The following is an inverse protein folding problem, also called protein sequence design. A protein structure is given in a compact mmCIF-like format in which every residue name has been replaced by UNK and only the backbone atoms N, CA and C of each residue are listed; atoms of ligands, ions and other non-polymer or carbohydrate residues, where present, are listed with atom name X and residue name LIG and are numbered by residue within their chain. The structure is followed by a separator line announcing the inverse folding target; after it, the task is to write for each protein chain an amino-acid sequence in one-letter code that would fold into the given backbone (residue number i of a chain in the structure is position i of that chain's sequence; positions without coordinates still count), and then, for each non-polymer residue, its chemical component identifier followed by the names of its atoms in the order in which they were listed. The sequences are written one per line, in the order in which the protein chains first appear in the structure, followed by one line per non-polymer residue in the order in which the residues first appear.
data_IF_474647833808
#
_entry.id   IF_474647833808
#
_cell.length_a   1.000
_cell.length_b   1.000
_cell.length_c   1.000
_cell.angle_alpha   90.00
_cell.angle_beta   90.00
_cell.angle_gamma   90.00
#
_symmetry.space_group_name_H-M   'P 1'
#
loop_
_entity.id
_entity.type
_entity.pdbx_description
1 polymer ?
#
# COMPACT_ATOMS: atom_id res chain seq x y z
N UNK A 1 4.72 20.15 4.34
CA UNK A 1 4.59 19.60 2.39
C UNK A 1 4.27 18.87 2.35
N UNK A 2 3.56 18.78 1.42
CA UNK A 2 2.54 17.11 1.09
C UNK A 2 3.28 16.20 0.55
N UNK A 3 3.01 14.98 1.14
CA UNK A 3 3.15 13.85 0.96
C UNK A 3 2.49 13.17 -0.25
N UNK A 4 1.23 13.34 0.25
CA UNK A 4 0.34 12.08 -0.42
C UNK A 4 -0.85 13.65 -0.83
N UNK A 5 -1.95 13.39 -1.85
CA UNK A 5 -2.98 13.81 -2.12
C UNK A 5 -3.43 12.79 -2.85
N UNK A 6 -4.81 12.98 -2.38
CA UNK A 6 -6.02 12.00 -3.10
C UNK A 6 -7.18 13.08 -4.02
N UNK A 7 -7.41 12.93 -5.02
CA UNK A 7 -8.18 13.61 -6.05
C UNK A 7 -9.58 12.69 -6.31
N UNK A 8 -10.62 12.80 -5.99
CA UNK A 8 -11.88 12.62 -6.47
C UNK A 8 -11.84 11.23 -6.83
N UNK A 9 -11.60 10.20 -5.92
CA UNK A 9 -10.98 8.51 -6.03
C UNK A 9 -12.46 7.86 -6.07
N UNK A 10 -13.14 7.26 -7.22
CA UNK A 10 -14.04 6.47 -7.33
C UNK A 10 -13.14 5.36 -7.68
N UNK A 11 -14.17 4.08 -6.70
CA UNK A 11 -13.53 2.64 -6.75
C UNK A 11 -14.99 1.94 -7.18
N UNK A 12 -15.45 1.12 -8.90
CA UNK A 12 -16.89 0.35 -8.52
C UNK A 12 -16.04 -0.96 -9.22
N UNK A 13 -15.89 -2.20 -8.15
CA UNK A 13 -16.16 -3.44 -8.50
C UNK A 13 -17.56 -3.84 -9.32
N UNK A 14 -17.27 -4.63 -10.74
CA UNK A 14 -18.41 -4.90 -11.40
C UNK A 14 -18.47 -6.79 -10.97
N UNK A 15 -19.49 -6.67 -10.34
CA UNK A 15 -20.19 -7.51 -9.62
C UNK A 15 -21.43 -8.47 -10.47
N UNK A 16 -21.46 -9.93 -10.23
CA UNK A 16 -22.12 -10.65 -11.79
C UNK A 16 -24.11 -9.79 -11.49
N UNK A 17 -24.60 -9.39 -10.53
CA UNK A 17 -26.05 -9.18 -10.03
C UNK A 17 -25.68 -7.88 -10.05
N UNK A 18 -25.08 -6.84 -9.53
CA UNK A 18 -24.71 -5.42 -9.70
C UNK A 18 -23.60 -4.63 -9.44
N UNK A 19 -23.28 -3.34 -9.82
CA UNK A 19 -22.07 -2.90 -9.26
C UNK A 19 -21.55 -2.76 -7.97
N UNK A 20 -20.62 -3.12 -7.44
CA UNK A 20 -20.78 -2.50 -6.12
C UNK A 20 -19.44 -1.04 -5.89
N UNK A 21 -19.69 0.26 -5.51
CA UNK A 21 -19.92 1.36 -5.06
C UNK A 21 -18.17 1.64 -4.25
N UNK A 22 -17.64 0.63 -4.14
CA UNK A 22 -16.17 1.07 -3.12
C UNK A 22 -16.16 2.06 -2.63
N UNK A 23 -15.93 2.78 -3.54
CA UNK A 23 -15.30 4.82 -3.01
C UNK A 23 -16.06 5.42 -3.97
N UNK A 24 -16.67 6.70 -3.51
CA UNK A 24 -17.61 7.58 -3.99
C UNK A 24 -16.93 9.25 -3.73
N UNK A 25 -16.11 9.32 -4.74
CA UNK A 25 -15.60 10.98 -4.85
C UNK A 25 -14.82 11.25 -3.06
N UNK A 26 -14.11 10.58 -3.35
CA UNK A 26 -12.64 10.87 -1.88
C UNK A 26 -11.36 11.71 -1.69
N UNK A 27 -11.79 12.86 -1.54
CA UNK A 27 -10.23 13.57 -1.41
C UNK A 27 -10.37 13.73 0.22
N UNK A 28 -8.45 14.08 -0.19
CA UNK A 28 -7.83 14.44 0.96
C UNK A 28 -6.03 14.41 0.99
N UNK A 29 -5.76 15.57 1.58
CA UNK A 29 -4.64 15.19 1.64
C UNK A 29 -3.33 15.01 2.89
N UNK A 30 -2.06 14.54 2.88
CA UNK A 30 -1.58 14.30 3.90
C UNK A 30 0.00 15.01 4.10
N UNK A 31 0.01 15.78 4.97
CA UNK A 31 1.83 16.26 5.06
C UNK A 31 2.70 14.87 5.76
N UNK A 32 3.77 15.68 5.04
CA UNK A 32 5.31 14.44 5.68
C UNK A 32 5.09 14.53 6.85
N UNK A 33 5.44 13.43 7.35
CA UNK A 33 5.49 13.29 9.15
C UNK A 33 4.03 13.07 9.69
N UNK A 34 3.09 13.45 9.19
CA UNK A 34 1.79 13.46 9.89
C UNK A 34 1.67 11.70 9.99
N UNK A 35 0.63 11.31 11.09
CA UNK A 35 -0.32 10.15 10.90
C UNK A 35 -1.47 10.39 10.81
N UNK A 36 -1.74 9.69 9.96
CA UNK A 36 -3.26 9.33 9.55
C UNK A 36 -4.14 8.61 10.10
N UNK A 37 -5.63 8.21 10.73
CA UNK A 37 -5.94 7.20 10.79
C UNK A 37 -7.46 7.10 9.92
N UNK A 38 -7.89 6.06 9.43
CA UNK A 38 -9.02 5.86 8.16
C UNK A 38 -10.13 4.85 9.30
N UNK A 39 -11.01 5.72 9.70
CA UNK A 39 -12.17 5.17 10.74
C UNK A 39 -13.18 4.88 9.92
N UNK A 40 -14.10 3.93 10.28
CA UNK A 40 -15.51 3.70 9.71
C UNK A 40 -16.06 2.07 9.99
N UNK A 41 -16.87 1.72 9.95
CA UNK A 41 -17.59 0.61 9.23
C UNK A 41 -16.76 -0.33 8.50
N UNK A 42 -17.11 -1.84 9.09
CA UNK A 42 -16.85 -2.68 8.04
C UNK A 42 -17.67 -2.89 6.75
N UNK A 43 -16.65 -2.92 5.69
CA UNK A 43 -17.11 -2.92 4.66
C UNK A 43 -17.71 -1.31 3.56
N UNK A 44 -16.88 -0.55 4.85
CA UNK A 44 -16.68 1.17 4.41
C UNK A 44 -15.84 1.62 3.18
N UNK A 45 -15.20 0.69 2.59
CA UNK A 45 -14.19 0.61 1.22
C UNK A 45 -13.04 1.24 2.09
N UNK A 46 -12.54 1.23 3.59
CA UNK A 46 -10.89 1.55 4.19
C UNK A 46 -10.12 0.21 3.32
N UNK A 47 -10.04 -1.20 3.10
CA UNK A 47 -9.05 -1.23 2.89
C UNK A 47 -9.10 -1.28 1.39
N UNK A 48 -10.26 -1.14 0.32
CA UNK A 48 -9.98 -0.81 -0.49
C UNK A 48 -9.27 0.15 -1.03
N UNK A 49 -9.55 1.87 -0.63
CA UNK A 49 -8.54 2.83 -0.43
C UNK A 49 -7.01 2.72 0.41
N UNK A 50 -7.21 2.12 0.79
CA UNK A 50 -5.20 1.54 1.35
C UNK A 50 -4.43 1.08 0.23
N UNK A 51 -5.47 -0.07 -0.68
CA UNK A 51 -4.40 -0.39 -1.78
C UNK A 51 -4.40 0.19 -2.85
N UNK A 52 -5.26 1.28 -3.44
CA UNK A 52 -5.27 2.00 -4.21
C UNK A 52 -4.07 3.32 -3.66
N UNK A 53 -4.11 3.58 -2.41
CA UNK A 53 -3.14 4.24 -1.85
C UNK A 53 -1.60 3.65 -2.20
N UNK A 54 -1.59 2.45 -1.98
CA UNK A 54 -0.28 1.64 -2.09
C UNK A 54 0.36 1.40 -2.91
N UNK A 55 -0.86 1.35 -4.29
CA UNK A 55 -0.41 1.17 -6.03
C UNK A 55 -0.68 -0.22 -6.22
N UNK A 56 -1.47 -0.85 -5.25
CA UNK A 56 -1.69 -2.56 -5.82
C UNK A 56 -3.30 -2.34 -6.12
N UNK A 57 -4.27 -1.39 -6.27
CA UNK A 57 -5.10 -1.40 -6.87
C UNK A 57 -5.88 -0.46 -7.91
N UNK A 58 -6.00 -0.34 -9.28
CA UNK A 58 -6.07 1.11 -9.70
C UNK A 58 -7.57 1.60 -9.44
N UNK A 59 -7.70 2.81 -9.32
CA UNK A 59 -9.00 4.04 -8.81
C UNK A 59 -9.88 3.61 -10.56
N UNK A 60 -11.24 3.60 -10.37
CA UNK A 60 -12.03 3.38 -11.92
C UNK A 60 -11.90 5.05 -12.10
N UNK A 61 -11.80 5.97 -11.07
CA UNK A 61 -11.90 7.43 -11.55
C UNK A 61 -10.95 8.01 -10.43
N UNK A 62 -10.16 9.51 -10.74
CA UNK A 62 -9.65 9.80 -9.60
C UNK A 62 -8.28 10.07 -9.97
N UNK A 63 -7.52 10.52 -8.88
CA UNK A 63 -5.91 10.81 -9.06
C UNK A 63 -5.34 10.57 -7.55
N UNK A 64 -4.02 10.00 -7.62
CA UNK A 64 -3.19 9.65 -6.85
C UNK A 64 -2.08 10.23 -6.64
N UNK A 65 -1.81 11.12 -6.15
CA UNK A 65 0.07 12.03 -5.87
C UNK A 65 1.00 11.28 -4.63
N UNK A 66 1.88 11.00 -4.79
CA UNK A 66 2.85 10.75 -3.89
C UNK A 66 3.87 11.35 -4.33
N UNK A 67 4.00 12.49 -3.18
CA UNK A 67 5.62 13.17 -3.62
C UNK A 67 5.48 14.07 -4.85
N UNK A 68 4.64 14.98 -5.45
CA UNK A 68 4.22 14.91 -6.51
C UNK A 68 4.09 14.45 -7.84
N UNK A 69 4.33 12.81 -7.28
CA UNK A 69 3.93 12.16 -8.85
C UNK A 69 2.71 11.35 -9.02
N UNK A 70 2.48 11.64 -10.14
CA UNK A 70 0.89 10.63 -10.19
C UNK A 70 1.07 9.13 -10.61
N UNK A 71 1.02 8.61 -9.42
CA UNK A 71 0.38 7.23 -9.16
C UNK A 71 0.53 6.19 -10.01
N UNK A 72 -0.68 6.57 -10.65
CA UNK A 72 -1.58 5.53 -11.75
C UNK A 72 -1.41 5.90 -13.06
N UNK A 73 -0.41 7.11 -13.54
CA UNK A 73 -0.13 7.80 -15.14
C UNK A 73 1.26 6.55 -15.11
N UNK A 74 2.00 6.16 -14.52
CA UNK A 74 3.19 5.14 -14.73
C UNK A 74 2.40 3.52 -15.02
N UNK A 75 3.51 3.35 -15.89
CA UNK A 75 3.38 2.04 -16.37
C UNK A 75 3.41 0.87 -14.96
N UNK A 76 3.01 -0.63 -15.70
CA UNK A 76 3.45 -1.58 -14.28
C UNK A 76 4.29 -2.13 -14.21
N UNK A 77 5.79 -1.72 -14.57
CA UNK A 77 7.00 -1.50 -14.39
C UNK A 77 7.57 -0.49 -13.36
N UNK A 78 6.93 0.73 -13.45
CA UNK A 78 7.16 1.75 -12.89
C UNK A 78 6.70 1.56 -11.54
N UNK A 79 5.04 0.84 -11.68
CA UNK A 79 4.75 0.77 -10.02
C UNK A 79 4.80 -0.17 -9.33
N UNK A 80 5.57 -1.20 -9.54
CA UNK A 80 6.21 -2.37 -9.00
C UNK A 80 7.54 -1.47 -8.17
N UNK A 81 8.40 -0.41 -9.00
CA UNK A 81 9.19 0.29 -8.24
C UNK A 81 8.86 1.09 -7.10
N UNK A 82 7.87 1.71 -7.56
CA UNK A 82 7.23 2.36 -6.75
C UNK A 82 6.47 1.31 -5.51
N UNK A 83 5.79 0.83 -5.49
CA UNK A 83 5.36 -0.26 -4.45
C UNK A 83 6.73 -1.27 -3.62
N UNK A 84 8.12 -1.03 -4.20
CA UNK A 84 9.41 -1.56 -3.58
C UNK A 84 9.75 0.06 -3.03
N UNK A 85 9.87 0.67 -3.17
CA UNK A 85 10.18 2.16 -2.88
C UNK A 85 10.10 3.24 -2.40
N UNK A 86 8.84 3.29 -2.33
CA UNK A 86 8.04 4.82 -1.64
C UNK A 86 6.91 4.13 -0.72
N UNK A 87 6.50 2.88 -0.75
CA UNK A 87 5.55 2.79 -0.07
C UNK A 87 5.70 1.07 0.83
N UNK A 88 5.14 1.29 1.90
CA UNK A 88 5.37 -0.07 2.83
C UNK A 88 4.00 -0.27 3.09
N UNK A 89 3.40 -1.82 2.91
CA UNK A 89 2.06 -1.95 3.33
C UNK A 89 1.82 -2.79 4.01
N UNK A 90 1.02 -3.14 4.75
CA UNK A 90 0.85 -3.87 5.93
C UNK A 90 -0.57 -4.34 5.85
N UNK A 91 -0.77 -6.15 5.70
CA UNK A 91 -1.88 -5.99 5.12
C UNK A 91 -2.39 -6.80 6.24
N UNK A 92 -3.81 -7.37 6.61
CA UNK A 92 -4.77 -7.34 7.58
C UNK A 92 -4.39 -8.82 7.71
N UNK A 93 -4.26 -9.69 6.34
CA UNK A 93 -3.46 -11.13 6.79
C UNK A 93 -2.06 -11.08 6.19
N UNK A 94 -1.25 -11.59 7.11
CA UNK A 94 0.55 -11.25 6.88
C UNK A 94 0.95 -11.48 5.49
N UNK A 95 0.19 -12.60 4.64
CA UNK A 95 0.48 -12.90 3.31
C UNK A 95 1.99 -12.91 2.77
N UNK A 96 2.87 -13.97 4.21
CA UNK A 96 3.87 -14.71 4.31
C UNK A 96 3.58 -15.27 2.83
N UNK A 97 5.15 -15.71 2.36
CA UNK A 97 5.18 -16.50 1.42
C UNK A 97 5.44 -18.18 2.09
N UNK A 98 4.83 -18.95 1.83
CA UNK A 98 4.90 -20.45 3.12
C UNK A 98 6.37 -21.36 2.73
N UNK A 99 6.95 -20.96 0.84
CA UNK A 99 8.08 -21.81 1.26
C UNK A 99 9.23 -20.96 1.66
N UNK A 100 9.45 -19.73 1.96
CA UNK A 100 9.93 -18.78 2.43
C UNK A 100 10.80 -19.23 4.05
N UNK A 101 11.50 -19.08 3.95
CA UNK A 101 12.04 -18.35 5.77
C UNK A 101 11.39 -17.09 5.95
N UNK A 102 11.66 -17.10 7.64
CA UNK A 102 11.11 -15.51 8.03
C UNK A 102 12.15 -14.38 7.56
N UNK A 103 13.22 -14.98 7.82
CA UNK A 103 14.45 -13.89 6.94
C UNK A 103 13.94 -13.44 5.51
N UNK A 104 13.66 -14.47 5.01
CA UNK A 104 13.27 -14.24 3.15
C UNK A 104 12.02 -13.25 2.94
N UNK A 105 11.43 -13.81 3.79
CA UNK A 105 9.49 -12.94 3.76
C UNK A 105 10.30 -11.57 4.14
N UNK A 106 11.19 -11.45 4.95
CA UNK A 106 11.49 -10.45 5.86
C UNK A 106 12.18 -9.37 4.59
N UNK A 107 13.10 -9.97 3.60
CA UNK A 107 13.79 -8.95 3.40
C UNK A 107 13.32 -9.31 1.46
N UNK A 108 12.91 -9.97 1.41
CA UNK A 108 12.21 -9.99 -0.37
C UNK A 108 12.20 -8.99 -0.85
N UNK A 109 11.32 -7.73 -0.17
CA UNK A 109 11.34 -6.81 -1.50
C UNK A 109 12.40 -5.54 -1.57
N UNK A 110 13.04 -5.81 -0.27
CA UNK A 110 14.96 -5.56 -0.39
C UNK A 110 15.65 -6.51 -1.40
N UNK A 111 15.51 -7.58 -1.71
CA UNK A 111 16.19 -8.42 -2.39
C UNK A 111 15.57 -7.83 -3.87
N UNK A 112 14.46 -7.89 -4.26
CA UNK A 112 13.69 -7.89 -5.55
C UNK A 112 14.12 -6.62 -5.86
N UNK A 113 14.63 -5.33 -5.04
CA UNK A 113 15.09 -4.15 -5.92
C UNK A 113 16.26 -4.07 -5.88
N UNK A 114 17.33 -5.04 -5.52
CA UNK A 114 18.56 -4.91 -5.36
C UNK A 114 19.33 -4.19 -4.64
N UNK A 115 18.56 -3.87 -3.73
CA UNK A 115 19.44 -3.37 -2.66
C UNK A 115 20.37 -4.51 -1.48
N UNK A 116 21.36 -3.89 -0.81
CA UNK A 116 21.77 -4.28 0.56
C UNK A 116 21.33 -4.77 1.65
N UNK A 117 21.27 -5.82 2.26
CA UNK A 117 20.25 -5.92 3.36
C UNK A 117 21.03 -5.42 4.40
N UNK A 118 20.05 -4.25 5.11
CA UNK A 118 20.52 -3.63 6.50
C UNK A 118 20.26 -5.27 7.87
N UNK A 119 21.84 -5.30 7.99
CA UNK A 119 21.59 -6.48 8.60
C UNK A 119 21.13 -5.95 10.49
N UNK A 120 21.56 -5.22 11.11
CA UNK A 120 21.10 -4.50 11.95
C UNK A 120 19.86 -4.11 12.05
N UNK A 121 18.99 -3.40 11.17
CA UNK A 121 17.49 -3.56 11.29
C UNK A 121 16.95 -4.85 10.81
N UNK A 122 17.54 -5.61 10.20
CA UNK A 122 17.14 -7.09 10.10
C UNK A 122 17.19 -8.10 11.56
N UNK A 123 17.79 -7.94 12.18
CA UNK A 123 18.21 -8.07 13.67
C UNK A 123 17.21 -7.52 14.48
N UNK A 124 16.37 -6.53 14.15
CA UNK A 124 15.44 -5.55 15.41
C UNK A 124 14.43 -6.10 14.67
N UNK A 125 13.94 -6.58 13.46
CA UNK A 125 12.58 -6.83 12.95
C UNK A 125 12.30 -8.37 13.02
N UNK A 126 13.25 -9.02 13.33
CA UNK A 126 13.23 -10.50 13.63
C UNK A 126 12.90 -10.90 15.09
N UNK A 127 13.38 -9.45 16.32
CA UNK A 127 13.61 -10.08 17.75
C UNK A 127 12.15 -9.33 17.56
N UNK A 128 11.23 -8.29 17.29
CA UNK A 128 10.35 -7.87 17.35
C UNK A 128 8.96 -9.38 16.87
N UNK A 129 9.01 -9.79 15.54
CA UNK A 129 8.67 -10.49 15.50
C UNK A 129 8.21 -11.87 16.60
N UNK A 130 8.84 -12.15 17.17
CA UNK A 130 8.91 -13.18 18.38
C UNK A 130 8.22 -12.69 19.51
N UNK A 131 8.16 -11.30 19.87
CA UNK A 131 7.27 -10.89 20.55
C UNK A 131 5.81 -11.17 20.74
N UNK A 132 5.48 -11.22 19.38
CA UNK A 132 4.65 -11.06 18.83
C UNK A 132 3.74 -12.36 18.88
N UNK A 133 4.44 -13.68 18.26
CA UNK A 133 4.31 -14.59 17.87
C UNK A 133 3.84 -15.93 19.11
#
# INVERSE_FOLDING_TARGET
MEILRVENICKTYEMDNAPVHALSDVSFSVDKGEFVAIIGASGSGKSTLLHILGGVDRPTSGKVFVDGQDVYEQNEDELAVFRRRQVGLVYQFYNLIPVLTVEENITLPIRLDGRKINQERLKELRSEERRVG
#
